data_IF_512799658506
#
_entry.id   IF_512799658506
#
_cell.length_a   1.000
_cell.length_b   1.000
_cell.length_c   1.000
_cell.angle_alpha   90.00
_cell.angle_beta   90.00
_cell.angle_gamma   90.00
#
_symmetry.space_group_name_H-M   'P 1'
#
loop_
_entity.id
_entity.type
_entity.pdbx_description
1 polymer ?
#
# COMPACT_ATOMS: atom_id res chain seq x y z
N UNK A 1 -0.22 -26.68 -31.65
CA UNK A 1 -0.47 -25.08 -31.13
C UNK A 1 -1.46 -24.91 -29.97
N UNK A 2 -3.06 -25.87 -30.11
CA UNK A 2 -4.34 -25.66 -29.40
C UNK A 2 -3.03 -26.67 -27.66
N UNK A 3 -2.56 -27.65 -27.64
CA UNK A 3 -1.56 -28.05 -26.72
C UNK A 3 -0.88 -27.59 -25.79
N UNK A 4 0.01 -26.21 -26.40
CA UNK A 4 0.81 -25.61 -26.35
C UNK A 4 0.11 -24.53 -25.48
N UNK A 5 -1.06 -23.70 -26.13
CA UNK A 5 -1.69 -22.72 -25.54
C UNK A 5 -2.46 -22.94 -24.44
N UNK A 6 -2.67 -24.19 -24.48
CA UNK A 6 -4.20 -24.93 -23.10
C UNK A 6 -2.83 -25.24 -21.52
N UNK A 7 -1.69 -25.63 -21.94
CA UNK A 7 -0.78 -25.36 -21.02
C UNK A 7 -0.08 -24.44 -20.60
N UNK A 8 -0.61 -23.23 -21.04
CA UNK A 8 0.74 -21.63 -20.87
C UNK A 8 -1.22 -21.15 -19.91
N UNK A 9 -1.97 -21.40 -20.80
CA UNK A 9 -3.16 -21.27 -19.31
C UNK A 9 -3.34 -21.63 -18.32
N UNK A 10 -3.03 -23.13 -18.54
CA UNK A 10 -3.00 -23.79 -17.02
C UNK A 10 -1.80 -23.81 -15.76
N UNK A 11 -0.75 -23.36 -16.50
CA UNK A 11 0.22 -22.71 -16.32
C UNK A 11 0.29 -21.37 -15.32
N UNK A 12 -0.25 -20.31 -16.04
CA UNK A 12 -0.76 -18.84 -15.79
C UNK A 12 -2.17 -18.40 -15.29
N UNK A 13 -2.68 -19.48 -14.30
CA UNK A 13 -3.95 -19.89 -14.89
C UNK A 13 -4.60 -18.52 -13.63
N UNK A 14 -3.68 -18.23 -12.08
CA UNK A 14 -3.94 -17.33 -11.11
C UNK A 14 -3.33 -15.84 -12.02
N UNK A 15 -2.77 -15.56 -12.33
CA UNK A 15 -2.43 -14.43 -12.85
C UNK A 15 -2.80 -13.80 -14.14
N UNK A 16 -3.29 -14.59 -14.92
CA UNK A 16 -4.55 -14.40 -15.54
C UNK A 16 -5.66 -14.29 -15.55
N UNK A 17 -6.67 -15.30 -14.30
CA UNK A 17 -7.62 -14.55 -14.01
C UNK A 17 -7.50 -13.97 -12.47
N UNK A 18 -6.59 -13.61 -11.90
CA UNK A 18 -6.31 -11.77 -10.60
C UNK A 18 -6.20 -10.62 -11.89
N UNK A 19 -5.40 -10.60 -13.08
CA UNK A 19 -5.43 -9.50 -13.97
C UNK A 19 -7.03 -9.03 -14.44
N UNK A 20 -7.61 -10.50 -15.01
CA UNK A 20 -9.03 -9.79 -15.86
C UNK A 20 -10.08 -9.31 -14.83
N UNK A 21 -10.07 -10.12 -13.20
CA UNK A 21 -10.67 -9.60 -12.36
C UNK A 21 -10.62 -8.33 -11.82
N UNK A 22 -9.21 -7.73 -11.97
CA UNK A 22 -8.69 -6.21 -11.41
C UNK A 22 -9.06 -5.37 -12.71
N UNK A 23 -8.73 -5.82 -14.05
CA UNK A 23 -9.40 -4.99 -15.52
C UNK A 23 -10.52 -4.94 -15.32
N UNK A 24 -10.99 -5.96 -14.86
CA UNK A 24 -12.93 -5.74 -14.70
C UNK A 24 -13.59 -4.91 -13.93
N UNK A 25 -12.69 -4.94 -12.96
CA UNK A 25 -13.06 -3.90 -11.69
C UNK A 25 -12.81 -2.17 -11.82
N UNK A 26 -11.86 -1.98 -12.71
CA UNK A 26 -10.86 -1.13 -12.92
C UNK A 26 -11.86 -0.14 -13.89
N UNK A 27 -12.59 -1.47 -14.87
CA UNK A 27 -13.29 -0.83 -16.09
C UNK A 27 -14.82 -0.21 -15.79
N UNK A 28 -15.40 -0.94 -14.55
CA UNK A 28 -16.62 -0.75 -14.33
C UNK A 28 -16.67 0.32 -13.53
N UNK A 29 -16.07 0.68 -12.47
CA UNK A 29 -15.44 1.44 -11.34
C UNK A 29 -14.54 2.43 -11.47
N UNK A 30 -14.07 3.07 -12.23
CA UNK A 30 -12.93 3.88 -12.21
C UNK A 30 -13.59 5.12 -12.26
N UNK A 31 -13.17 6.25 -11.80
CA UNK A 31 -13.66 7.70 -11.42
C UNK A 31 -13.42 7.83 -13.09
N UNK A 32 -14.06 8.69 -13.36
CA UNK A 32 -14.05 9.76 -14.44
C UNK A 32 -13.17 10.79 -14.77
N UNK A 33 -12.80 11.13 -13.82
CA UNK A 33 -11.82 12.06 -13.32
C UNK A 33 -11.14 11.97 -12.66
N UNK A 34 -9.42 12.74 -12.56
CA UNK A 34 -8.48 12.93 -11.13
C UNK A 34 -8.99 13.73 -10.16
N UNK A 35 -8.93 12.90 -8.89
CA UNK A 35 -9.78 13.69 -7.74
C UNK A 35 -9.27 14.90 -7.54
N UNK A 36 -9.74 16.22 -7.29
CA UNK A 36 -9.83 17.63 -7.56
C UNK A 36 -8.39 18.09 -6.73
N UNK A 37 -8.53 17.57 -5.22
CA UNK A 37 -7.20 17.72 -4.38
C UNK A 37 -6.12 17.27 -4.75
N UNK A 38 -5.70 16.22 -5.46
CA UNK A 38 -4.35 15.61 -5.80
C UNK A 38 -4.09 15.79 -7.30
N UNK A 39 -4.91 16.45 -8.14
CA UNK A 39 -4.38 17.10 -9.55
C UNK A 39 -2.93 17.59 -9.68
N UNK A 40 -3.21 18.62 -9.01
CA UNK A 40 -1.63 19.69 -8.50
C UNK A 40 -0.50 19.19 -8.90
N UNK A 41 -0.29 17.63 -8.53
CA UNK A 41 0.81 16.74 -8.24
C UNK A 41 1.20 16.90 -9.30
N UNK A 42 0.51 16.73 -10.19
CA UNK A 42 0.72 16.15 -11.89
C UNK A 42 1.03 17.51 -12.58
N UNK A 43 1.33 18.44 -12.28
CA UNK A 43 1.32 19.98 -12.95
C UNK A 43 2.61 20.32 -11.95
N UNK A 44 2.80 20.40 -10.50
CA UNK A 44 4.13 20.86 -10.15
C UNK A 44 5.02 19.85 -10.62
N UNK A 45 6.51 20.77 -10.60
CA UNK A 45 7.41 19.76 -10.70
C UNK A 45 8.54 20.62 -10.38
N UNK A 46 10.02 20.58 -10.85
CA UNK A 46 11.32 20.81 -9.97
C UNK A 46 11.43 22.32 -10.74
N UNK A 47 10.89 22.52 -11.25
CA UNK A 47 10.67 24.42 -11.80
C UNK A 47 10.36 25.22 -10.85
N UNK A 48 9.68 24.77 -9.59
CA UNK A 48 8.93 25.47 -9.17
C UNK A 48 9.43 25.30 -7.38
N UNK A 49 10.47 24.50 -7.42
CA UNK A 49 11.23 24.19 -6.09
C UNK A 49 11.75 23.10 -5.68
N UNK A 50 12.16 22.35 -4.72
CA UNK A 50 12.85 21.65 -4.71
C UNK A 50 12.13 20.12 -3.09
N UNK A 51 11.55 19.08 -3.54
CA UNK A 51 10.99 18.67 -2.90
C UNK A 51 10.30 16.96 -2.99
N UNK A 52 9.69 16.38 -2.14
CA UNK A 52 8.69 15.43 -2.22
C UNK A 52 7.52 16.11 -3.14
N UNK A 53 6.89 15.08 -3.88
CA UNK A 53 5.69 15.58 -4.81
C UNK A 53 6.43 16.40 -5.99
N UNK A 54 7.27 17.06 -6.28
CA UNK A 54 7.13 17.56 -7.54
C UNK A 54 7.96 16.66 -8.71
N UNK A 55 8.87 15.37 -8.17
CA UNK A 55 8.69 14.33 -9.40
C UNK A 55 7.91 13.96 -9.89
N UNK A 56 6.82 13.60 -9.96
CA UNK A 56 5.60 13.39 -10.65
C UNK A 56 5.45 14.41 -12.29
N UNK A 57 5.42 15.38 -11.52
CA UNK A 57 5.24 16.79 -12.25
C UNK A 57 6.48 17.00 -13.36
N UNK A 58 7.42 16.62 -12.51
CA UNK A 58 8.55 16.83 -13.78
C UNK A 58 8.81 15.72 -14.79
N UNK A 59 8.41 14.52 -14.24
CA UNK A 59 8.67 13.55 -15.12
C UNK A 59 7.45 13.46 -16.72
N UNK A 60 6.28 14.42 -16.06
CA UNK A 60 5.43 14.21 -17.18
C UNK A 60 5.78 15.59 -17.90
N UNK A 61 6.21 16.44 -17.55
CA UNK A 61 6.48 17.30 -18.36
C UNK A 61 7.66 16.92 -19.35
N UNK A 62 8.59 16.00 -18.97
CA UNK A 62 9.67 15.22 -20.10
C UNK A 62 8.61 14.72 -21.23
N UNK A 63 7.24 14.50 -21.18
CA UNK A 63 6.94 13.93 -22.11
C UNK A 63 6.22 14.58 -22.47
N UNK A 64 5.43 16.13 -21.87
CA UNK A 64 4.28 16.71 -22.68
C UNK A 64 5.00 18.06 -22.93
N UNK A 65 6.00 18.27 -22.74
CA UNK A 65 6.23 19.77 -22.33
C UNK A 65 5.66 20.83 -21.75
N UNK A 66 5.96 21.45 -21.75
CA UNK A 66 5.32 22.78 -20.65
C UNK A 66 3.57 23.24 -20.38
N UNK A 67 3.29 22.30 -21.10
CA UNK A 67 1.10 22.19 -21.14
C UNK A 67 0.81 20.94 -20.84
N UNK A 68 0.30 20.83 -19.77
CA UNK A 68 -0.36 19.45 -19.64
C UNK A 68 -1.88 19.32 -19.42
N UNK A 69 -2.27 18.60 -20.64
CA UNK A 69 -3.74 17.96 -20.35
C UNK A 69 -4.30 17.65 -19.24
N UNK A 70 -5.43 17.88 -19.20
CA UNK A 70 -5.73 17.16 -18.17
C UNK A 70 -6.59 15.84 -18.51
N UNK A 71 -6.40 15.52 -19.90
CA UNK A 71 -7.18 13.81 -20.33
C UNK A 71 -5.50 13.21 -20.63
N UNK A 72 -4.39 14.16 -21.02
CA UNK A 72 -3.10 13.19 -20.75
C UNK A 72 -2.85 13.03 -19.10
N UNK A 73 -2.93 13.96 -18.24
CA UNK A 73 -2.65 13.10 -17.07
C UNK A 73 -3.48 12.18 -16.22
N UNK A 74 -4.80 12.04 -16.80
CA UNK A 74 -5.54 11.18 -16.75
C UNK A 74 -5.76 9.75 -17.39
N UNK A 75 -4.83 9.79 -18.51
CA UNK A 75 -5.04 8.79 -19.63
C UNK A 75 -3.54 8.00 -18.70
N UNK A 76 -2.34 8.56 -18.18
CA UNK A 76 -1.54 8.30 -17.54
C UNK A 76 -1.69 7.70 -16.17
N UNK A 77 -2.55 8.33 -15.37
CA UNK A 77 -3.11 7.84 -14.29
C UNK A 77 -3.44 6.02 -14.56
N UNK A 78 -4.43 5.82 -15.51
CA UNK A 78 -5.01 5.06 -16.22
C UNK A 78 -4.41 3.99 -16.04
N UNK A 79 -3.03 4.57 -16.99
CA UNK A 79 -2.24 3.37 -17.40
C UNK A 79 -1.17 2.76 -16.26
N UNK A 80 -1.11 3.75 -14.99
CA UNK A 80 -0.26 3.00 -14.24
C UNK A 80 -1.14 2.23 -12.91
N UNK A 81 -2.47 2.36 -13.15
CA UNK A 81 -3.74 1.63 -12.16
C UNK A 81 -3.77 0.34 -13.26
N UNK A 82 -3.35 0.26 -14.63
CA UNK A 82 -3.36 -0.62 -15.08
C UNK A 82 -2.23 -2.01 -15.00
N UNK A 83 -1.07 -1.06 -14.86
CA UNK A 83 0.81 -1.75 -14.69
C UNK A 83 0.30 -1.86 -13.26
N UNK A 84 -0.14 -1.42 -12.27
CA UNK A 84 -0.30 -1.80 -10.63
C UNK A 84 -1.10 -2.99 -11.24
N UNK A 85 -2.08 -3.17 -11.96
CA UNK A 85 -3.16 -4.60 -11.56
C UNK A 85 -2.44 -5.76 -12.11
N UNK A 86 -1.47 -5.70 -13.24
CA UNK A 86 -0.63 -6.56 -13.89
C UNK A 86 0.48 -6.97 -12.85
N UNK A 87 1.38 -6.27 -12.27
CA UNK A 87 2.25 -6.55 -11.26
C UNK A 87 1.69 -7.31 -9.90
N UNK A 88 0.42 -6.75 -9.25
CA UNK A 88 -0.28 -7.58 -8.55
C UNK A 88 -0.41 -9.05 -9.07
N UNK A 89 -0.90 -9.02 -9.92
CA UNK A 89 -1.24 -10.34 -10.52
C UNK A 89 -0.06 -11.32 -10.90
N UNK A 90 0.65 -10.79 -11.33
CA UNK A 90 2.12 -11.07 -11.40
C UNK A 90 2.82 -11.62 -9.96
N UNK A 91 3.01 -10.62 -9.46
CA UNK A 91 3.54 -11.20 -7.98
C UNK A 91 2.38 -12.41 -6.97
N UNK A 92 0.96 -12.47 -7.36
CA UNK A 92 0.27 -13.71 -6.94
C UNK A 92 0.38 -14.94 -7.81
N UNK A 93 0.54 -14.50 -9.02
CA UNK A 93 0.96 -16.26 -9.54
C UNK A 93 2.36 -16.14 -9.18
N UNK A 94 3.58 -15.67 -9.05
CA UNK A 94 4.53 -15.87 -8.80
C UNK A 94 4.73 -16.51 -7.32
N UNK A 95 3.97 -16.39 -6.97
CA UNK A 95 4.36 -16.92 -5.60
C UNK A 95 3.07 -18.30 -5.45
N UNK A 96 1.82 -18.30 -6.11
CA UNK A 96 1.20 -19.41 -6.09
C UNK A 96 2.14 -20.94 -6.93
N UNK A 97 2.73 -20.41 -8.16
CA UNK A 97 3.37 -21.54 -8.52
C UNK A 97 4.88 -21.76 -8.12
N UNK A 98 5.12 -21.25 -6.92
CA UNK A 98 6.44 -21.60 -5.88
C UNK A 98 5.82 -22.25 -4.71
N UNK A 99 4.57 -22.41 -4.44
CA UNK A 99 4.18 -23.69 -3.59
C UNK A 99 4.32 -24.52 -4.13
N UNK A 100 4.55 -25.70 -3.49
CA UNK A 100 4.94 -27.38 -4.07
C UNK A 100 3.46 -28.15 -3.28
N UNK A 101 3.41 -27.61 -2.31
CA UNK A 101 2.16 -28.34 -1.13
C UNK A 101 1.22 -27.91 -1.11
N UNK A 102 -0.33 -29.09 -1.84
CA UNK A 102 -0.89 -28.70 -1.94
C UNK A 102 -1.71 -27.64 -0.90
N UNK A 103 -1.63 -27.59 0.66
CA UNK A 103 -2.15 -27.04 1.43
C UNK A 103 -1.51 -25.60 1.55
N UNK A 104 0.08 -25.53 1.43
CA UNK A 104 0.14 -24.21 1.24
C UNK A 104 -0.04 -22.90 0.07
N UNK A 105 -0.13 -24.39 -1.11
CA UNK A 105 -0.98 -24.03 -2.25
C UNK A 105 -2.15 -23.11 -2.47
N UNK A 106 -3.22 -23.95 -1.45
CA UNK A 106 -4.77 -23.63 -1.04
C UNK A 106 -4.65 -22.51 -0.57
N UNK A 107 -3.54 -22.23 1.09
CA UNK A 107 -3.67 -20.96 1.80
C UNK A 107 -2.92 -19.74 0.62
N UNK A 108 -2.41 -19.85 -0.21
CA UNK A 108 -1.84 -18.99 -0.90
C UNK A 108 -2.63 -18.54 -1.56
N UNK A 109 -3.67 -19.34 -2.77
CA UNK A 109 -4.62 -19.10 -3.23
C UNK A 109 -5.90 -17.97 -2.50
N UNK A 110 -5.96 -18.80 -1.21
CA UNK A 110 -6.67 -18.03 -0.47
C UNK A 110 -6.60 -16.44 -0.18
N UNK A 111 -5.60 -16.29 -0.01
CA UNK A 111 -5.02 -15.31 0.56
C UNK A 111 -5.15 -14.57 -0.49
N UNK A 112 -4.59 -14.72 -1.81
CA UNK A 112 -4.51 -14.10 -2.88
C UNK A 112 -6.34 -13.46 -3.05
N UNK A 113 -7.01 -14.52 -2.80
CA UNK A 113 -8.69 -14.01 -3.19
C UNK A 113 -8.77 -13.28 -2.15
N UNK A 114 -8.90 -13.42 -0.81
CA UNK A 114 -8.97 -12.59 0.26
C UNK A 114 -8.71 -11.37 0.24
N UNK A 115 -7.49 -10.97 -0.30
CA UNK A 115 -6.65 -9.69 -0.43
C UNK A 115 -7.66 -8.63 -1.85
N UNK A 116 -7.76 -9.58 -3.14
CA UNK A 116 -8.18 -8.81 -4.11
C UNK A 116 -9.92 -8.55 -3.78
N UNK A 117 -10.66 -9.31 -3.08
CA UNK A 117 -12.03 -9.22 -2.57
C UNK A 117 -12.08 -7.65 -1.68
N UNK A 118 -10.91 -7.85 -0.76
CA UNK A 118 -10.68 -6.93 0.43
C UNK A 118 -10.96 -5.67 0.27
N UNK A 119 -11.13 -4.61 0.92
CA UNK A 119 -11.15 -2.96 1.00
C UNK A 119 -9.95 -2.56 0.44
N UNK A 120 -8.97 -3.04 0.99
CA UNK A 120 -7.93 -2.49 0.85
C UNK A 120 -7.02 -3.59 -0.55
N UNK A 121 -7.54 -3.74 -2.03
CA UNK A 121 -7.38 -4.57 -3.18
C UNK A 121 -6.98 -3.06 -3.61
N UNK A 122 -5.81 -3.37 -4.99
CA UNK A 122 -6.22 -2.03 -5.75
C UNK A 122 -7.21 -1.54 -6.57
N UNK A 123 -8.06 -2.02 -5.97
CA UNK A 123 -9.04 -1.21 -6.95
C UNK A 123 -9.65 0.08 -5.56
N UNK A 124 -9.17 -0.22 -4.54
CA UNK A 124 -9.41 1.34 -3.69
C UNK A 124 -8.69 2.44 -4.38
N UNK A 125 -7.85 2.54 -5.32
CA UNK A 125 -7.10 3.85 -6.09
C UNK A 125 -7.94 4.06 -7.03
N UNK A 126 -8.94 3.65 -7.51
CA UNK A 126 -9.34 4.21 -8.55
C UNK A 126 -11.17 4.63 -8.11
N UNK A 127 -11.10 4.48 -7.02
CA UNK A 127 -12.45 5.34 -6.54
C UNK A 127 -12.44 6.67 -6.38
N UNK A 128 -13.67 7.39 -6.50
CA UNK A 128 -13.42 9.00 -6.75
C UNK A 128 -12.74 9.75 -6.02
N UNK A 129 -12.27 9.53 -4.90
CA UNK A 129 -11.71 10.24 -3.73
C UNK A 129 -9.98 9.84 -3.78
N UNK A 130 -9.69 8.67 -4.62
CA UNK A 130 -8.40 8.47 -4.51
C UNK A 130 -7.89 8.31 -5.60
N UNK A 131 -8.69 8.83 -7.07
CA UNK A 131 -8.23 8.60 -8.06
C UNK A 131 -7.24 9.17 -8.59
N UNK A 132 -5.97 9.38 -8.88
CA UNK A 132 -4.67 9.92 -8.70
C UNK A 132 -3.83 10.15 -7.95
N UNK A 133 -4.74 9.76 -6.77
CA UNK A 133 -3.40 9.87 -5.51
C UNK A 133 -2.18 9.15 -5.86
N UNK A 134 -1.09 9.76 -5.00
CA UNK A 134 0.58 9.18 -5.06
C UNK A 134 0.66 7.98 -4.67
N UNK A 135 -0.47 7.27 -4.07
CA UNK A 135 -0.34 6.27 -3.20
C UNK A 135 0.05 5.02 -4.19
N UNK A 136 -0.83 5.06 -5.40
CA UNK A 136 -0.68 4.12 -6.92
C UNK A 136 0.73 3.90 -7.15
N UNK A 137 1.84 5.58 -7.51
CA UNK A 137 3.21 5.13 -7.44
C UNK A 137 3.90 4.44 -6.37
N UNK A 138 4.04 4.89 -5.05
CA UNK A 138 4.49 3.68 -3.59
C UNK A 138 3.77 2.52 -3.97
N UNK A 139 2.32 1.93 -3.85
CA UNK A 139 2.01 0.67 -4.11
C UNK A 139 2.79 0.17 -5.00
N UNK A 140 3.16 0.38 -6.49
CA UNK A 140 4.03 0.01 -7.94
C UNK A 140 5.72 -0.20 -6.63
N UNK A 141 5.98 0.32 -6.82
CA UNK A 141 7.64 0.25 -6.48
C UNK A 141 7.43 -0.11 -4.85
N UNK A 142 6.26 -0.95 -4.46
CA UNK A 142 6.38 -1.78 -3.30
C UNK A 142 6.44 -3.19 -3.67
N UNK A 143 5.64 -3.21 -5.05
CA UNK A 143 5.48 -4.89 -5.54
C UNK A 143 6.82 -4.73 -6.36
N UNK A 144 7.08 -4.07 -6.85
CA UNK A 144 8.55 -4.41 -7.73
C UNK A 144 9.68 -4.39 -6.73
N UNK A 145 9.71 -4.11 -5.55
CA UNK A 145 11.00 -4.16 -4.24
C UNK A 145 10.60 -5.30 -3.76
N UNK A 146 9.26 -6.24 -3.78
CA UNK A 146 8.88 -7.46 -3.71
C UNK A 146 9.21 -8.32 -4.45
N UNK A 147 9.46 -7.93 -5.56
CA UNK A 147 9.60 -8.99 -7.19
C UNK A 147 10.87 -8.69 -7.27
N UNK A 148 11.87 -7.54 -6.68
CA UNK A 148 13.37 -7.65 -6.51
C UNK A 148 14.07 -8.54 -5.57
N UNK A 149 13.29 -8.63 -4.41
CA UNK A 149 14.08 -9.36 -3.55
C UNK A 149 13.75 -10.94 -3.77
N UNK A 150 12.42 -11.32 -4.64
CA UNK A 150 12.31 -12.49 -4.86
C UNK A 150 13.06 -12.88 -5.91
N UNK A 151 13.74 -12.17 -6.87
CA UNK A 151 14.46 -12.50 -7.84
C UNK A 151 15.75 -12.70 -8.17
N UNK A 152 16.32 -11.15 -7.40
CA UNK A 152 17.61 -10.31 -7.59
C UNK A 152 18.32 -11.80 -6.71
N UNK A 153 19.13 -12.74 -6.62
CA UNK A 153 19.94 -13.13 -6.09
C UNK A 153 21.21 -12.61 -5.93
N UNK A 154 22.07 -12.06 -6.27
CA UNK A 154 23.10 -11.26 -6.42
C UNK A 154 22.76 -9.67 -5.21
N UNK A 155 23.15 -9.62 -3.83
CA UNK A 155 22.70 -8.70 -2.75
C UNK A 155 23.31 -7.70 -3.27
N UNK A 156 24.51 -7.04 -3.44
CA UNK A 156 24.92 -6.03 -3.45
C UNK A 156 23.50 -5.15 -4.64
N UNK A 157 23.17 -5.55 -6.06
CA UNK A 157 22.50 -5.36 -6.51
C UNK A 157 21.48 -5.14 -6.25
N UNK A 158 20.74 -5.95 -5.76
CA UNK A 158 19.58 -6.39 -4.77
C UNK A 158 19.32 -5.02 -3.84
N UNK A 159 20.34 -4.36 -3.14
CA UNK A 159 20.02 -3.11 -2.14
C UNK A 159 20.55 -2.18 -3.01
N UNK A 160 21.30 -2.37 -4.08
CA UNK A 160 21.38 -0.59 -4.59
C UNK A 160 19.93 -0.75 -5.07
N UNK A 161 19.22 -1.59 -6.11
CA UNK A 161 17.83 -1.47 -6.40
C UNK A 161 17.09 -0.88 -5.06
N UNK A 162 17.23 -1.66 -4.71
CA UNK A 162 16.24 -0.91 -3.09
C UNK A 162 16.26 0.71 -2.77
N UNK A 163 17.57 1.31 -2.73
CA UNK A 163 18.07 2.12 -2.75
C UNK A 163 17.42 2.48 -3.31
N UNK A 164 18.40 2.28 -4.84
CA UNK A 164 17.40 3.82 -5.97
C UNK A 164 16.09 3.72 -6.10
N UNK A 165 15.18 2.56 -5.98
CA UNK A 165 13.71 2.80 -6.11
C UNK A 165 12.98 3.58 -5.34
N UNK A 166 13.70 3.17 -3.75
CA UNK A 166 13.36 3.62 -2.75
C UNK A 166 13.40 5.16 -2.16
N UNK A 167 14.42 5.95 -2.57
CA UNK A 167 14.96 7.20 -2.70
C UNK A 167 14.26 7.75 -3.92
N UNK A 168 13.31 6.71 -5.35
CA UNK A 168 12.87 7.40 -6.23
C UNK A 168 11.27 7.79 -5.64
N UNK A 169 11.21 6.68 -4.93
CA UNK A 169 9.53 6.37 -4.40
C UNK A 169 9.46 8.33 -3.54
N UNK A 170 10.36 8.06 -2.18
CA UNK A 170 10.38 8.94 -1.58
C UNK A 170 10.18 10.23 -2.04
N UNK A 171 10.98 10.03 -3.31
CA UNK A 171 10.74 11.87 -3.70
C UNK A 171 9.20 12.19 -4.59
N UNK A 172 8.88 10.82 -4.63
CA UNK A 172 7.64 10.78 -5.39
C UNK A 172 6.60 11.11 -4.28
N UNK A 173 6.45 11.03 -2.99
CA UNK A 173 6.03 11.11 -1.73
C UNK A 173 6.63 10.55 -0.49
N UNK A 174 6.77 11.43 0.33
CA UNK A 174 7.82 11.08 1.95
C UNK A 174 6.96 10.18 2.24
N UNK A 175 5.60 10.30 2.47
CA UNK A 175 5.08 9.34 3.30
C UNK A 175 5.61 7.67 2.75
N UNK A 176 5.80 7.17 2.07
CA UNK A 176 6.71 6.00 1.70
C UNK A 176 6.96 5.42 2.75
N UNK A 177 8.05 6.15 3.78
CA UNK A 177 8.89 5.87 4.91
C UNK A 177 7.63 4.97 5.72
N UNK A 178 6.47 5.62 6.05
CA UNK A 178 5.74 4.97 6.48
C UNK A 178 4.52 4.16 6.45
N UNK A 179 4.35 3.95 5.25
CA UNK A 179 3.38 3.33 4.33
C UNK A 179 4.02 1.97 3.93
N UNK A 180 4.51 1.67 2.92
CA UNK A 180 5.49 0.80 2.32
C UNK A 180 6.97 0.19 2.89
N UNK A 181 7.75 0.95 3.03
CA UNK A 181 9.00 0.64 3.95
C UNK A 181 9.15 -0.38 5.11
N UNK A 182 8.07 -0.45 5.99
CA UNK A 182 7.92 -1.17 7.10
C UNK A 182 7.63 -2.78 6.34
N UNK A 183 7.37 -3.64 5.03
CA UNK A 183 7.67 -4.30 3.82
C UNK A 183 9.00 -4.72 3.50
N UNK A 184 9.93 -3.46 3.16
CA UNK A 184 11.36 -3.74 2.75
C UNK A 184 12.16 -3.69 4.10
N UNK A 185 12.01 -3.25 5.46
CA UNK A 185 12.53 -3.78 7.05
C UNK A 185 12.22 -5.17 7.33
N UNK A 186 11.07 -5.26 6.14
CA UNK A 186 10.38 -7.44 7.04
C UNK A 186 11.62 -7.79 5.82
N UNK A 187 11.83 -7.33 4.45
CA UNK A 187 12.57 -8.63 3.45
C UNK A 187 14.38 -8.16 3.88
N UNK A 188 14.68 -7.09 4.52
CA UNK A 188 16.35 -6.62 5.30
C UNK A 188 16.14 -7.69 6.50
N UNK A 189 15.41 -7.57 7.17
CA UNK A 189 15.05 -8.37 8.94
C UNK A 189 15.88 -9.84 8.15
N UNK A 190 14.95 -10.62 6.96
CA UNK A 190 14.79 -11.58 6.65
C UNK A 190 15.98 -11.50 6.08
N UNK A 191 16.92 -11.23 4.99
CA UNK A 191 18.49 -11.50 5.10
C UNK A 191 19.11 -11.66 5.99
N UNK A 192 19.28 -10.70 6.83
CA UNK A 192 19.73 -10.37 7.87
C UNK A 192 20.00 -12.03 8.27
N UNK A 193 18.71 -12.04 9.34
CA UNK A 193 18.46 -13.78 9.82
C UNK A 193 19.01 -15.24 8.53
N UNK A 194 18.81 -14.90 7.38
CA UNK A 194 18.96 -16.01 6.11
C UNK A 194 20.79 -16.03 6.34
N UNK A 195 21.10 -15.14 6.44
CA UNK A 195 22.78 -14.85 6.58
C UNK A 195 23.39 -14.76 7.56
N UNK A 196 23.24 -16.04 9.04
CA UNK A 196 23.64 -15.76 10.37
C UNK A 196 23.81 -14.97 10.81
N UNK A 197 23.74 -13.53 10.20
CA UNK A 197 24.07 -12.28 11.02
C UNK A 197 25.38 -12.03 10.37
N UNK A 198 25.80 -12.36 9.21
CA UNK A 198 26.82 -12.15 8.38
C UNK A 198 26.91 -10.26 8.54
N UNK A 199 28.32 -10.07 9.16
CA UNK A 199 28.97 -8.77 9.38
C UNK A 199 28.32 -7.72 7.83
N UNK A 200 28.93 -8.10 6.66
CA UNK A 200 28.56 -7.49 5.82
C UNK A 200 26.94 -7.80 5.00
N UNK A 201 26.35 -8.26 5.18
CA UNK A 201 25.12 -8.51 5.54
C UNK A 201 24.26 -7.30 6.36
N UNK A 202 24.65 -7.24 7.52
CA UNK A 202 24.12 -6.71 8.60
C UNK A 202 24.67 -5.25 8.28
N UNK A 203 25.80 -4.84 7.78
CA UNK A 203 26.09 -3.70 7.22
C UNK A 203 25.47 -2.63 6.03
N UNK A 204 25.19 -3.70 5.28
CA UNK A 204 24.29 -3.03 3.61
C UNK A 204 23.02 -2.97 4.12
N UNK A 205 22.66 -3.85 4.80
CA UNK A 205 20.89 -3.69 5.50
C UNK A 205 20.83 -2.31 6.04
N UNK A 206 21.84 -2.22 7.26
CA UNK A 206 21.33 -0.87 8.18
C UNK A 206 22.22 0.28 7.18
N UNK A 207 22.88 0.15 6.06
CA UNK A 207 23.03 1.53 5.11
C UNK A 207 22.25 1.72 4.62
N UNK A 208 21.21 1.19 3.81
CA UNK A 208 19.99 1.26 2.84
C UNK A 208 19.38 1.81 3.91
N UNK A 209 18.65 1.11 4.73
CA UNK A 209 17.56 1.82 5.55
C UNK A 209 18.35 3.23 6.06
N UNK A 210 19.52 3.18 6.47
CA UNK A 210 20.07 4.83 6.99
C UNK A 210 19.83 6.22 5.89
N UNK A 211 20.27 5.33 4.68
CA UNK A 211 20.47 6.48 3.69
C UNK A 211 19.22 6.40 3.08
N UNK A 212 18.05 5.80 3.07
CA UNK A 212 16.71 5.89 2.83
C UNK A 212 16.37 7.20 3.63
N UNK A 213 16.67 6.49 5.11
CA UNK A 213 15.96 7.69 5.85
C UNK A 213 16.51 9.11 6.14
N UNK A 214 17.84 8.95 6.04
CA UNK A 214 18.41 10.26 4.88
C UNK A 214 17.71 11.10 4.17
N UNK A 215 17.54 10.73 3.09
CA UNK A 215 16.51 11.13 2.00
C UNK A 215 15.10 11.28 2.34
N UNK A 216 14.18 10.97 3.23
CA UNK A 216 13.22 11.31 3.88
C UNK A 216 13.41 12.43 4.50
N UNK A 217 14.78 12.43 5.52
CA UNK A 217 14.60 13.76 6.45
C UNK A 217 14.93 14.62 5.06
N UNK A 218 16.18 14.61 4.45
CA UNK A 218 16.40 15.92 3.76
C UNK A 218 14.72 16.16 2.76
N UNK A 219 14.03 15.53 2.27
CA UNK A 219 12.70 15.36 1.86
C UNK A 219 11.78 16.27 2.68
N UNK A 220 11.75 15.80 3.74
CA UNK A 220 10.80 16.05 4.53
C UNK A 220 11.08 17.68 5.02
N UNK A 221 12.37 18.37 5.63
CA UNK A 221 12.93 19.09 6.42
C UNK A 221 13.45 20.52 4.97
N UNK A 222 14.10 19.89 3.97
CA UNK A 222 14.27 20.77 3.19
C UNK A 222 13.67 20.91 1.80
N UNK A 223 12.77 20.49 2.22
CA UNK A 223 11.86 21.07 0.60
C UNK A 223 11.40 22.07 1.07
N UNK A 224 10.76 23.00 -0.39
CA UNK A 224 10.97 23.60 -0.40
C UNK A 224 10.34 24.68 -1.86
N UNK A 225 9.40 25.48 -2.04
CA UNK A 225 8.86 26.14 -2.87
C UNK A 225 9.62 27.45 -3.31
N UNK A 226 9.90 27.89 -4.83
CA UNK A 226 10.43 29.27 -4.62
C UNK A 226 9.38 30.56 -4.85
N UNK A 227 8.27 29.97 -4.29
CA UNK A 227 7.20 30.97 -4.60
C UNK A 227 6.98 31.06 -3.11
N UNK A 228 6.91 32.80 -2.61
CA UNK A 228 6.29 33.33 -1.26
C UNK A 228 5.01 33.69 -0.86
N UNK A 229 4.54 33.49 -2.17
CA UNK A 229 2.89 33.84 -2.30
C UNK A 229 2.14 32.57 -3.28
N UNK A 230 0.90 32.12 -2.74
CA UNK A 230 0.05 31.12 -3.10
C UNK A 230 -0.54 31.28 -4.05
N UNK A 231 -0.87 32.49 -4.44
CA UNK A 231 -2.24 32.93 -5.28
C UNK A 231 -1.04 33.48 -6.71
N UNK A 232 0.40 33.43 -6.05
CA UNK A 232 1.24 33.82 -7.39
C UNK A 232 1.58 31.94 -8.11
N UNK A 233 2.15 31.03 -7.24
CA UNK A 233 2.04 29.90 -7.45
C UNK A 233 1.24 29.31 -8.26
N UNK A 234 -0.13 29.59 -8.12
CA UNK A 234 -1.57 28.71 -8.69
C UNK A 234 -2.05 29.46 -9.34
N UNK A 235 -1.44 31.12 -9.84
CA UNK A 235 -1.63 31.61 -11.27
C UNK A 235 -1.03 30.74 -12.27
N UNK A 236 0.60 30.80 -11.98
CA UNK A 236 1.38 30.42 -12.63
C UNK A 236 1.68 28.74 -13.20
N UNK A 237 1.15 27.71 -12.12
CA UNK A 237 0.51 26.38 -12.36
C UNK A 237 -0.20 26.50 -13.72
N UNK A 238 -1.78 27.41 -12.97
CA UNK A 238 -2.53 27.30 -13.98
C UNK A 238 -2.68 27.99 -15.71
N UNK A 239 -1.23 28.73 -15.51
CA UNK A 239 -0.76 28.63 -17.15
C UNK A 239 -0.16 27.76 -17.64
N UNK A 240 0.05 26.62 -17.13
CA UNK A 240 0.40 25.95 -17.99
C UNK A 240 -0.27 24.25 -17.63
N UNK A 241 -1.75 24.13 -17.26
CA UNK A 241 -2.37 23.03 -17.82
C UNK A 241 -3.93 23.61 -17.68
N UNK A 242 -4.67 22.73 -18.49
CA UNK A 242 -6.19 22.87 -18.33
C UNK A 242 -6.75 22.03 -17.43
N UNK A 243 -5.71 21.71 -16.11
CA UNK A 243 -6.68 20.91 -15.31
C UNK A 243 -6.92 22.07 -13.89
N UNK A 244 -8.17 22.24 -13.94
CA UNK A 244 -8.56 22.75 -12.79
C UNK A 244 -7.53 22.63 -11.45
N UNK A 245 -6.95 23.92 -10.85
CA UNK A 245 -6.37 23.20 -9.89
C UNK A 245 -6.95 23.16 -8.46
N UNK A 246 -6.65 22.57 -7.48
CA UNK A 246 -7.47 22.59 -5.88
C UNK A 246 -5.69 23.22 -5.25
N UNK A 247 -6.52 24.15 -4.29
CA UNK A 247 -5.81 25.07 -4.03
C UNK A 247 -4.84 24.76 -2.42
N UNK A 248 -5.98 24.20 -1.26
CA UNK A 248 -5.92 23.34 -0.57
C UNK A 248 -4.72 22.73 -0.25
N UNK A 249 -3.99 21.75 -1.19
CA UNK A 249 -3.12 20.57 -1.33
C UNK A 249 -2.03 21.52 -0.87
N UNK A 250 -2.12 22.50 -1.68
CA UNK A 250 -0.52 23.49 -1.76
C UNK A 250 -0.57 24.03 -0.60
N UNK A 251 -1.15 24.85 -0.20
CA UNK A 251 -1.24 25.66 1.24
C UNK A 251 -1.07 24.22 1.96
N UNK A 252 -1.08 23.46 2.25
CA UNK A 252 -1.11 22.51 3.23
C UNK A 252 0.14 21.79 3.61
N UNK A 253 0.81 21.73 2.34
CA UNK A 253 2.31 20.93 1.74
C UNK A 253 2.81 22.00 2.56
N UNK A 254 2.94 23.10 1.56
CA UNK A 254 4.47 24.35 1.66
C UNK A 254 4.11 25.31 2.67
N UNK A 255 3.09 25.65 3.17
CA UNK A 255 2.53 27.11 4.06
C UNK A 255 2.47 26.59 5.08
N UNK A 256 2.20 24.92 5.82
CA UNK A 256 1.43 24.55 7.14
C UNK A 256 2.93 24.15 7.62
N UNK A 257 2.76 24.63 8.79
CA UNK A 257 3.93 23.80 9.65
C UNK A 257 3.21 22.52 10.31
N UNK A 258 3.98 21.64 10.75
CA UNK A 258 3.29 20.51 11.76
C UNK A 258 2.09 20.75 12.25
N UNK A 259 2.47 21.97 13.22
CA UNK A 259 1.68 21.69 14.03
C UNK A 259 0.59 22.74 13.48
N UNK A 260 0.33 23.34 12.16
CA UNK A 260 -0.82 23.52 11.63
C UNK A 260 -1.81 22.39 11.47
N UNK A 261 -0.29 21.37 10.98
CA UNK A 261 -1.35 19.79 10.52
C UNK A 261 -2.38 19.58 12.27
N UNK A 262 -1.51 19.19 12.84
CA UNK A 262 -2.22 18.81 13.94
C UNK A 262 -3.26 20.12 14.25
N UNK A 263 -3.20 20.98 14.56
CA UNK A 263 -4.23 21.57 15.20
C UNK A 263 -5.77 22.44 13.81
N UNK A 264 -5.43 22.19 12.82
CA UNK A 264 -6.15 22.49 11.66
C UNK A 264 -6.99 21.20 11.62
N UNK A 265 -6.22 20.08 11.38
CA UNK A 265 -7.11 18.61 10.57
C UNK A 265 -7.60 17.70 11.66
N UNK A 266 -6.32 17.45 12.63
CA UNK A 266 -6.34 16.31 13.27
C UNK A 266 -7.14 15.97 14.65
N UNK A 267 -6.50 17.28 15.08
CA UNK A 267 -7.36 17.70 16.55
C UNK A 267 -8.89 17.95 16.73
N UNK A 268 -9.75 18.34 15.49
CA UNK A 268 -11.13 18.70 15.49
C UNK A 268 -11.72 17.03 15.89
N UNK A 269 -11.14 16.60 14.80
CA UNK A 269 -12.07 15.11 14.32
C UNK A 269 -11.55 14.28 14.79
N UNK A 270 -10.26 14.24 15.56
CA UNK A 270 -9.83 12.89 16.66
C UNK A 270 -10.11 11.88 17.62
N UNK A 271 -11.27 12.78 17.96
CA UNK A 271 -12.10 11.60 19.43
C UNK A 271 -13.21 10.88 18.17
N UNK A 272 -13.76 11.73 16.92
CA UNK A 272 -14.69 10.69 16.21
C UNK A 272 -13.99 9.58 14.87
N UNK A 273 -12.39 10.19 14.78
CA UNK A 273 -11.64 9.37 13.79
C UNK A 273 -10.94 7.85 14.45
N UNK A 274 -10.85 8.30 16.09
CA UNK A 274 -10.55 6.85 16.96
C UNK A 274 -12.19 6.45 17.55
N UNK A 275 -13.08 6.88 17.12
CA UNK A 275 -14.59 5.61 16.84
C UNK A 275 -14.45 4.99 15.93
N UNK A 276 -14.30 5.56 14.69
CA UNK A 276 -14.30 5.18 13.54
C UNK A 276 -13.56 3.93 13.50
N UNK A 277 -12.20 4.57 13.57
CA UNK A 277 -10.64 3.21 13.80
C UNK A 277 -10.76 2.40 14.55
N UNK A 278 -11.48 2.35 15.96
CA UNK A 278 -12.01 0.61 16.86
C UNK A 278 -12.94 0.32 15.87
N UNK A 279 -14.17 1.16 14.86
CA UNK A 279 -15.36 -0.50 14.68
C UNK A 279 -14.31 -0.75 12.91
N UNK A 280 -13.45 0.30 12.09
CA UNK A 280 -13.05 -0.46 11.41
C UNK A 280 -12.47 -1.64 11.88
N UNK A 281 -11.26 -1.45 12.77
CA UNK A 281 -10.76 -2.48 13.11
C UNK A 281 -11.48 -3.94 13.77
N UNK A 282 -12.39 -3.69 14.16
CA UNK A 282 -13.47 -4.60 14.95
C UNK A 282 -13.74 -5.67 13.34
N UNK A 283 -14.70 -4.49 12.66
CA UNK A 283 -15.05 -5.02 11.01
C UNK A 283 -14.44 -5.61 10.38
N UNK A 284 -13.43 -5.54 10.47
CA UNK A 284 -11.90 -5.77 9.36
C UNK A 284 -11.67 -7.31 10.55
N UNK A 285 -11.67 -7.75 11.86
CA UNK A 285 -11.08 -8.81 12.54
C UNK A 285 -10.56 -9.87 11.40
N UNK A 286 -11.69 -10.40 10.43
CA UNK A 286 -10.93 -11.63 9.73
C UNK A 286 -10.08 -11.12 8.91
N UNK A 287 -9.32 -9.80 7.74
CA UNK A 287 -8.67 -9.36 7.51
C UNK A 287 -7.85 -9.20 8.30
N UNK A 288 -7.17 -8.67 9.08
CA UNK A 288 -5.72 -8.65 10.24
C UNK A 288 -6.10 -9.42 11.31
N UNK A 289 -6.76 -10.52 11.43
CA UNK A 289 -7.00 -11.38 12.17
C UNK A 289 -6.41 -12.65 11.62
N UNK A 290 -6.67 -12.69 10.44
CA UNK A 290 -6.15 -13.78 9.36
C UNK A 290 -4.25 -13.98 9.12
N UNK A 291 -4.22 -12.69 9.03
CA UNK A 291 -2.67 -12.35 9.16
C UNK A 291 -1.52 -12.36 10.20
N UNK A 292 -2.42 -11.81 11.37
CA UNK A 292 -1.86 -11.83 12.52
C UNK A 292 -1.71 -13.45 13.10
N UNK A 293 -2.78 -14.20 12.54
CA UNK A 293 -2.34 -15.60 12.79
C UNK A 293 -2.09 -16.51 12.64
N UNK A 294 -1.08 -16.00 11.42
CA UNK A 294 0.04 -16.37 10.67
C UNK A 294 1.49 -16.30 11.20
N UNK A 295 1.42 -14.73 11.24
CA UNK A 295 2.52 -14.51 12.25
C UNK A 295 2.63 -14.90 13.69
N UNK A 296 1.89 -15.09 14.74
CA UNK A 296 1.60 -15.75 15.66
C UNK A 296 1.92 -17.32 15.42
N UNK A 297 1.34 -18.08 14.13
CA UNK A 297 1.88 -19.38 13.79
C UNK A 297 3.79 -19.50 13.95
N UNK A 298 4.02 -18.41 13.20
CA UNK A 298 5.27 -18.42 12.88
C UNK A 298 6.04 -18.18 14.43
N UNK A 299 5.38 -17.45 15.06
CA UNK A 299 6.13 -17.12 16.40
C UNK A 299 6.38 -18.79 17.25
N UNK A 300 4.81 -19.49 17.45
CA UNK A 300 4.71 -19.85 18.04
C UNK A 300 5.79 -21.69 17.64
N UNK A 301 6.18 -21.72 16.24
CA UNK A 301 6.62 -22.55 15.74
C UNK A 301 7.88 -22.38 15.36
N UNK A 302 8.77 -21.28 15.87
CA UNK A 302 10.47 -20.93 15.82
C UNK A 302 10.98 -21.76 16.62
N UNK A 303 12.00 -22.22 16.37
CA UNK A 303 12.51 -23.26 16.92
C UNK A 303 13.64 -23.35 18.14
N UNK A 304 13.61 -21.89 18.16
CA UNK A 304 14.53 -21.35 19.44
C UNK A 304 14.28 -19.66 19.90
N UNK A 305 14.96 -19.32 20.68
CA UNK A 305 14.10 -17.93 21.31
C UNK A 305 14.57 -16.77 19.99
N UNK A 306 15.47 -17.29 19.08
CA UNK A 306 16.48 -15.96 18.16
C UNK A 306 15.18 -15.97 17.01
N UNK A 307 14.69 -17.44 17.03
CA UNK A 307 13.71 -17.60 15.63
C UNK A 307 12.15 -16.90 15.80
N UNK A 308 11.74 -17.18 17.29
CA UNK A 308 10.89 -16.32 17.69
C UNK A 308 11.11 -14.71 18.12
N UNK A 309 12.35 -14.28 18.37
CA UNK A 309 12.53 -13.03 18.07
C UNK A 309 12.59 -11.81 16.90
N UNK A 310 12.84 -13.14 15.39
CA UNK A 310 12.92 -12.80 14.11
C UNK A 310 11.29 -12.24 13.82
N UNK A 311 10.61 -12.95 14.57
CA UNK A 311 8.85 -13.05 13.49
C UNK A 311 8.02 -11.55 15.03
N UNK A 312 8.86 -11.66 15.98
CA UNK A 312 8.21 -10.42 17.15
C UNK A 312 8.70 -9.37 16.34
N UNK A 313 9.99 -9.41 15.65
CA UNK A 313 11.18 -8.00 15.33
C UNK A 313 10.29 -7.33 13.53
N UNK A 314 9.80 -8.58 13.00
CA UNK A 314 9.00 -8.44 11.60
C UNK A 314 7.69 -7.67 11.63
N UNK A 315 6.75 -8.34 12.67
CA UNK A 315 5.37 -7.73 13.11
C UNK A 315 5.54 -6.07 13.84
N UNK A 316 6.99 -5.69 14.42
CA UNK A 316 6.84 -4.73 15.09
C UNK A 316 7.47 -3.88 13.89
N UNK A 317 7.72 -3.69 13.11
CA UNK A 317 7.75 -3.15 11.52
C UNK A 317 6.53 -2.22 11.25
N UNK A 318 5.35 -2.91 12.12
CA UNK A 318 4.50 -2.01 11.94
C UNK A 318 3.88 -1.10 12.84
N UNK A 319 4.59 -0.59 14.02
CA UNK A 319 4.78 0.23 14.85
C UNK A 319 5.32 1.84 13.72
N UNK A 320 5.60 1.84 12.45
CA UNK A 320 6.21 2.92 11.56
C UNK A 320 4.36 3.24 11.06
N UNK A 321 3.03 2.80 11.38
CA UNK A 321 1.86 3.17 10.82
C UNK A 321 1.97 4.56 12.48
N UNK A 322 2.20 4.33 13.23
CA UNK A 322 1.89 5.35 14.59
C UNK A 322 1.91 6.52 13.97
N UNK A 323 2.61 7.32 13.32
CA UNK A 323 3.08 8.87 13.09
C UNK A 323 2.01 9.16 12.28
N UNK A 324 1.63 8.26 10.80
CA UNK A 324 0.62 8.72 10.54
C UNK A 324 -1.05 8.89 10.98
N UNK A 325 -1.19 7.56 11.49
CA UNK A 325 -2.53 7.75 12.24
C UNK A 325 -2.50 8.58 13.43
N UNK A 326 -1.61 9.16 14.31
CA UNK A 326 -1.74 9.97 14.85
C UNK A 326 -1.71 11.42 14.26
N UNK A 327 -1.01 11.99 13.57
CA UNK A 327 0.01 13.28 12.96
C UNK A 327 -1.61 13.57 11.49
N UNK A 328 -1.67 12.71 10.87
CA UNK A 328 -2.70 12.60 9.56
C UNK A 328 -3.91 12.40 9.46
N UNK A 329 -4.82 12.66 8.67
CA UNK A 329 -6.13 12.29 8.70
C UNK A 329 -6.96 11.20 7.88
N UNK A 330 -5.99 10.78 6.67
CA UNK A 330 -6.12 10.07 5.66
C UNK A 330 -6.07 8.69 6.13
N UNK A 331 -7.11 8.33 7.43
CA UNK A 331 -7.16 7.28 8.36
C UNK A 331 -7.15 5.49 7.24
N UNK A 332 -8.25 6.06 6.18
CA UNK A 332 -8.88 4.97 5.47
C UNK A 332 -7.41 4.48 4.14
N UNK A 333 -6.51 5.60 4.11
CA UNK A 333 -5.87 5.52 3.03
C UNK A 333 -4.78 4.30 3.87
N UNK A 334 -4.34 4.62 5.31
CA UNK A 334 -3.45 4.28 6.16
C UNK A 334 -4.09 2.09 6.80
N UNK A 335 -5.24 2.09 6.41
CA UNK A 335 -5.64 1.17 6.62
C UNK A 335 -5.43 0.24 5.37
N UNK A 336 -5.37 0.77 4.13
CA UNK A 336 -5.49 0.29 3.22
C UNK A 336 -3.88 -0.30 2.60
N UNK A 337 -2.82 0.53 3.24
CA UNK A 337 -1.14 0.61 3.06
C UNK A 337 -0.84 -0.46 4.29
N UNK A 338 -1.51 -0.79 4.89
CA UNK A 338 -1.23 -1.67 6.28
C UNK A 338 -1.54 -3.12 6.02
N UNK A 339 -2.80 -2.93 5.57
CA UNK A 339 -3.38 -4.55 4.62
C UNK A 339 -2.63 -4.97 3.43
N UNK A 340 -2.33 -4.13 2.65
CA UNK A 340 -0.91 -4.37 1.61
C UNK A 340 -0.10 -4.78 1.65
N UNK A 341 0.66 -4.28 3.14
CA UNK A 341 2.02 -4.87 3.04
C UNK A 341 1.53 -5.89 4.05
N UNK A 342 0.74 -6.74 4.62
CA UNK A 342 0.57 -7.45 5.38
C UNK A 342 0.19 -8.76 4.35
N UNK A 343 0.03 -8.48 3.11
CA UNK A 343 -0.03 -9.00 2.33
C UNK A 343 1.40 -9.50 1.40
N UNK A 344 1.77 -8.31 0.93
CA UNK A 344 3.09 -8.18 0.58
C UNK A 344 4.28 -9.15 0.99
N UNK A 345 4.16 -8.83 2.68
CA UNK A 345 5.11 -9.72 3.44
C UNK A 345 4.56 -11.38 3.79
N UNK A 346 3.85 -11.48 3.46
CA UNK A 346 3.18 -12.85 3.63
C UNK A 346 3.52 -13.29 2.04
N UNK A 347 3.42 -12.97 0.78
CA UNK A 347 3.56 -13.12 -0.17
C UNK A 347 5.01 -13.74 -0.56
N UNK A 348 5.81 -12.76 -0.33
CA UNK A 348 7.31 -12.52 -0.07
C UNK A 348 8.09 -13.87 0.62
N UNK A 349 7.55 -13.78 1.91
CA UNK A 349 8.15 -14.64 2.78
C UNK A 349 7.40 -16.42 2.58
N UNK A 350 6.55 -16.24 2.28
CA UNK A 350 5.88 -17.49 1.35
C UNK A 350 6.86 -17.99 -0.32
N UNK A 351 6.90 -17.14 -0.93
CA UNK A 351 8.19 -17.17 -2.10
C UNK A 351 9.42 -17.93 -1.74
N UNK A 352 10.03 -16.81 -0.66
CA UNK A 352 11.70 -17.12 -0.35
C UNK A 352 11.62 -18.76 0.20
N UNK A 353 10.81 -18.95 0.57
CA UNK A 353 10.74 -20.27 1.55
C UNK A 353 10.61 -20.27 3.31
N UNK A 354 10.39 -19.41 3.72
CA UNK A 354 10.63 -18.45 5.09
C UNK A 354 9.48 -20.18 6.13
N UNK A 355 10.16 -21.07 6.75
CA UNK A 355 9.75 -22.08 7.67
C UNK A 355 8.52 -21.30 8.71
N UNK A 356 9.04 -20.36 9.63
CA UNK A 356 7.70 -20.37 10.31
C UNK A 356 6.30 -19.86 9.31
N UNK A 357 6.59 -19.12 8.26
CA UNK A 357 5.63 -18.60 7.38
C UNK A 357 5.05 -19.80 6.72
N UNK A 358 6.26 -20.93 6.32
CA UNK A 358 5.34 -21.71 5.34
C UNK A 358 4.48 -22.80 6.45
N UNK A 359 4.79 -22.99 7.22
CA UNK A 359 4.14 -23.62 8.12
C UNK A 359 2.94 -23.36 9.16
N UNK A 360 2.74 -22.01 8.55
CA UNK A 360 1.52 -21.18 9.17
C UNK A 360 0.57 -21.29 8.02
N UNK A 361 1.27 -20.79 6.40
CA UNK A 361 0.38 -21.24 5.51
C UNK A 361 -0.15 -22.76 5.75
N UNK A 362 0.68 -23.48 5.74
CA UNK A 362 0.28 -25.13 5.77
C UNK A 362 -1.06 -24.99 6.94
N UNK A 363 -0.68 -24.74 7.91
CA UNK A 363 -1.72 -25.01 8.88
C UNK A 363 -3.16 -24.36 8.12
N UNK A 364 -3.01 -22.81 7.88
CA UNK A 364 -4.04 -22.46 7.26
C UNK A 364 -5.16 -23.12 6.04
N UNK A 365 -4.30 -23.72 5.19
CA UNK A 365 -4.68 -24.39 3.81
C UNK A 365 -5.41 -25.74 4.64
N UNK A 366 -4.88 -26.13 5.56
CA UNK A 366 -5.72 -27.96 6.06
C UNK A 366 -6.77 -27.02 6.97
N UNK A 367 -6.83 -26.20 7.90
CA UNK A 367 -7.94 -25.45 8.03
C UNK A 367 -9.24 -24.79 7.27
N UNK A 368 -8.62 -24.77 5.81
CA UNK A 368 -9.37 -24.12 4.99
C UNK A 368 -10.44 -25.68 4.13
N UNK A 369 -9.76 -26.62 4.19
CA UNK A 369 -9.77 -28.06 3.51
C UNK A 369 -10.87 -28.68 4.69
N UNK A 370 -10.89 -28.62 5.81
CA UNK A 370 -11.73 -29.17 7.02
C UNK A 370 -12.91 -28.26 6.66
N UNK A 371 -12.76 -26.77 6.85
CA UNK A 371 -13.92 -25.95 6.81
C UNK A 371 -14.09 -24.98 5.51
N UNK A 372 -14.28 -25.11 4.49
CA UNK A 372 -14.00 -24.51 3.38
C UNK A 372 -15.40 -23.29 3.14
N UNK A 373 -16.14 -23.99 3.95
CA UNK A 373 -17.70 -23.12 3.99
C UNK A 373 -17.27 -21.59 4.65
N UNK A 374 -16.71 -21.74 5.96
CA UNK A 374 -16.36 -21.04 6.80
C UNK A 374 -15.53 -20.23 5.82
N UNK A 375 -14.47 -20.25 4.81
CA UNK A 375 -13.32 -19.54 4.78
C UNK A 375 -14.42 -18.62 3.64
N UNK A 376 -14.87 -19.36 2.76
CA UNK A 376 -16.05 -18.80 1.78
C UNK A 376 -16.47 -17.79 2.02
N UNK A 377 -17.12 -17.66 3.39
CA UNK A 377 -18.35 -16.85 4.13
C UNK A 377 -17.37 -15.58 4.38
N UNK A 378 -15.71 -16.36 5.11
CA UNK A 378 -14.75 -15.33 5.34
C UNK A 378 -15.05 -13.66 3.77
N UNK A 379 -14.43 -14.48 3.12
CA UNK A 379 -14.09 -13.97 0.93
C UNK A 379 -15.52 -13.44 1.02
N UNK A 380 -16.71 -13.48 1.11
CA UNK A 380 -17.54 -12.94 0.71
C UNK A 380 -18.05 -12.06 1.93
N UNK A 381 -18.13 -11.89 3.28
CA UNK A 381 -17.82 -11.19 3.91
C UNK A 381 -16.88 -9.65 3.83
N UNK A 382 -15.66 -10.10 3.58
CA UNK A 382 -15.01 -8.83 2.43
C UNK A 382 -14.96 -8.70 1.60
N UNK A 383 -16.10 -8.59 1.11
CA UNK A 383 -16.22 -8.44 -0.63
C UNK A 383 -17.61 -7.78 -0.87
N UNK A 384 -18.27 -7.91 0.60
CA UNK A 384 -19.10 -6.91 0.73
C UNK A 384 -18.73 -5.68 1.01
N UNK A 385 -17.63 -4.97 1.78
CA UNK A 385 -17.21 -3.88 1.92
C UNK A 385 -16.73 -3.11 0.85
N UNK A 386 -17.01 -1.67 1.05
CA UNK A 386 -16.81 -0.93 -0.20
C UNK A 386 -15.29 -0.67 0.35
N UNK A 387 -14.62 -0.21 -0.71
CA UNK A 387 -13.23 0.01 -1.22
C UNK A 387 -12.70 1.19 -0.29
N UNK A 388 -11.51 1.03 0.58
CA UNK A 388 -11.31 2.53 1.59
C UNK A 388 -11.00 3.47 0.21
N UNK A 389 -12.16 4.93 1.31
CA UNK A 389 -11.52 6.07 0.65
C UNK A 389 -10.57 6.72 1.21
N UNK A 390 -10.17 8.00 0.76
CA UNK A 390 -9.30 9.08 1.28
C UNK A 390 -9.44 8.98 2.34
N UNK A 391 -10.52 10.29 2.86
CA UNK A 391 -10.71 10.95 3.79
C UNK A 391 -11.86 10.53 4.55
N UNK A 392 -11.93 9.51 4.10
CA UNK A 392 -13.48 8.63 4.83
C UNK A 392 -13.06 7.69 5.12
N UNK A 393 -14.26 7.08 6.45
CA UNK A 393 -13.99 5.61 6.95
C UNK A 393 -14.56 5.12 5.34
N UNK A 394 -14.66 3.51 5.93
CA UNK A 394 -15.86 2.41 5.16
C UNK A 394 -17.17 2.89 5.53
N UNK A 395 -17.71 3.08 4.50
CA UNK A 395 -19.64 3.42 4.51
C UNK A 395 -19.91 2.83 5.31
N UNK A 396 -19.89 1.46 5.24
CA UNK A 396 -20.47 0.52 6.31
C UNK A 396 -19.93 0.75 7.95
N UNK A 397 -18.86 1.02 8.13
CA UNK A 397 -18.31 1.82 9.48
C UNK A 397 -19.03 2.87 9.96
N UNK A 398 -19.31 3.94 9.20
CA UNK A 398 -20.70 4.90 9.10
C UNK A 398 -21.76 4.45 9.36
N UNK A 399 -22.41 3.70 8.92
CA UNK A 399 -24.07 3.07 9.21
C UNK A 399 -23.97 2.63 10.28
N UNK A 400 -22.66 1.76 10.93
CA UNK A 400 -22.87 0.57 11.80
C UNK A 400 -22.97 2.02 12.78
N UNK A 401 -22.11 2.74 12.90
CA UNK A 401 -21.98 3.49 14.00
C UNK A 401 -23.19 4.18 14.33
N UNK A 402 -23.61 4.66 13.16
CA UNK A 402 -25.30 5.84 13.40
C UNK A 402 -26.35 4.57 13.64
N UNK A 403 -26.19 3.65 13.55
CA UNK A 403 -27.46 2.48 13.57
C UNK A 403 -27.03 1.88 15.16
N UNK A 404 -25.71 2.41 15.86
CA UNK A 404 -25.55 2.00 17.12
C UNK A 404 -25.77 3.29 17.93
N UNK A 405 -25.76 4.74 17.43
CA UNK A 405 -26.22 5.62 17.82
C UNK A 405 -27.35 5.85 18.41
N UNK A 406 -28.02 5.51 16.86
CA UNK A 406 -29.29 5.35 17.24
C UNK A 406 -30.24 4.48 18.27
N UNK A 407 -29.49 2.98 17.97
CA UNK A 407 -30.39 2.53 19.32
C UNK A 407 -30.19 2.88 20.50
N UNK A 408 -28.88 3.54 20.40
CA UNK A 408 -28.89 3.81 22.08
C UNK A 408 -29.51 5.16 22.37
N UNK A 409 -30.15 5.73 21.61
CA UNK A 409 -31.08 7.13 21.84
C UNK A 409 -32.25 6.40 22.33
N UNK A 410 -32.74 5.38 21.38
CA UNK A 410 -33.91 4.97 21.46
C UNK A 410 -34.17 4.17 22.82
N UNK A 411 -32.65 3.49 22.81
CA UNK A 411 -32.61 2.87 24.68
C UNK A 411 -33.08 3.56 25.62
N UNK A 412 -31.74 4.90 25.58
CA UNK A 412 -32.35 5.82 26.62
C UNK A 412 -33.48 7.13 26.60
N UNK A 413 -34.78 6.64 25.75
CA UNK A 413 -35.70 7.18 25.14
C UNK A 413 -35.42 9.01 24.73
N UNK A 414 -34.43 8.81 24.27
CA UNK A 414 -34.07 10.52 24.11
C UNK A 414 -34.30 10.46 22.72
#
# INVERSE_FOLDING_TARGET
MISRVKNLFEKYAVEIAASLYLVYLLYINVAETIYGYVNVWYVLDYSYGFGSRLMLGTLLHLFTGDFLEEETAYRFVIAMLGILCVLVSVLAGMVYRKMKDDNKKLAALFLIVFYLASPASPAYLWTRENMGRLDTYLFISAVILAMIYMKVKNRYMKYVLFLVIGAFTISIHQVYIFLFFPSLLVMTLHDIWQSGFEKKQILISLSTAFLLGCVFLYMQFCSGIYYDNLDELVAELSSHTSIGLSVPPLEAEYFWTIKDHFYKNQLPELRERIRFGIITVALLTPIWGTYLWIWIQAIRNGKDKLAKTKYILMLLTNVAYVPVFVLMNDWGRWFAAFFIVQFLNMMVLAYVGDEGIAQGLEKLGKAIRRNPVIFLVFVLYVASFEKFQGLNYLEQVERFYYATYDLKEWILGR
#
